data_IF_322040027084
#
_entry.id   IF_322040027084
#
_cell.length_a   1.000
_cell.length_b   1.000
_cell.length_c   1.000
_cell.angle_alpha   90.00
_cell.angle_beta   90.00
_cell.angle_gamma   90.00
#
_symmetry.space_group_name_H-M   'P 1'
#
loop_
_entity.id
_entity.type
_entity.pdbx_description
1 polymer ?
#
# COMPACT_ATOMS: atom_id res chain seq x y z
N UNK A 1 34.49 49.81 -14.99
CA UNK A 1 33.35 49.11 -15.07
C UNK A 1 33.70 47.98 -15.82
N UNK A 2 32.92 46.69 -15.08
CA UNK A 2 33.36 45.15 -15.89
C UNK A 2 31.81 45.22 -16.75
N UNK A 3 32.47 44.76 -18.05
CA UNK A 3 32.05 44.16 -18.74
C UNK A 3 31.48 43.16 -19.28
N UNK A 4 29.97 42.59 -18.54
CA UNK A 4 29.69 41.13 -18.45
C UNK A 4 29.44 41.14 -19.93
N UNK A 5 29.93 40.26 -20.94
CA UNK A 5 29.66 39.52 -22.20
C UNK A 5 28.03 39.35 -22.17
N UNK A 6 27.35 39.51 -23.22
CA UNK A 6 25.79 38.74 -23.42
C UNK A 6 25.88 37.54 -23.63
N UNK A 7 26.90 36.94 -24.25
CA UNK A 7 27.45 35.66 -24.15
C UNK A 7 27.45 34.89 -22.80
N UNK A 8 28.14 35.57 -22.47
CA UNK A 8 28.13 34.86 -20.55
C UNK A 8 26.95 34.99 -19.77
N UNK A 9 25.80 35.53 -20.45
CA UNK A 9 24.43 35.60 -19.43
C UNK A 9 23.79 34.55 -20.40
N UNK A 10 23.51 34.54 -21.53
CA UNK A 10 22.96 33.44 -22.49
C UNK A 10 23.51 32.07 -21.72
N UNK A 11 24.86 31.95 -21.69
CA UNK A 11 25.09 30.62 -21.13
C UNK A 11 24.09 30.01 -19.68
N UNK A 12 24.65 31.68 -19.05
CA UNK A 12 23.89 31.33 -17.49
C UNK A 12 22.49 30.90 -17.37
N UNK A 13 21.86 31.53 -18.73
CA UNK A 13 20.18 31.27 -18.60
C UNK A 13 19.60 29.91 -19.38
N UNK A 14 20.60 29.19 -20.20
CA UNK A 14 20.98 27.87 -20.72
C UNK A 14 20.77 26.95 -19.57
N UNK A 15 21.90 27.32 -18.44
CA UNK A 15 22.22 26.46 -17.52
C UNK A 15 21.55 26.31 -16.24
N UNK A 16 20.86 27.75 -16.15
CA UNK A 16 19.59 27.48 -15.32
C UNK A 16 18.08 26.72 -15.53
N UNK A 17 18.04 26.73 -17.08
CA UNK A 17 16.82 26.45 -17.73
C UNK A 17 16.98 25.08 -17.61
N UNK A 18 17.81 24.28 -17.54
CA UNK A 18 17.92 23.27 -17.47
C UNK A 18 18.27 22.07 -16.05
N UNK A 19 17.78 23.13 -15.23
CA UNK A 19 17.27 22.26 -13.84
C UNK A 19 15.96 22.40 -13.41
N UNK A 20 15.66 23.23 -14.51
CA UNK A 20 13.82 22.89 -14.20
C UNK A 20 13.20 21.50 -14.61
N UNK A 21 14.45 20.71 -14.39
CA UNK A 21 13.10 19.31 -15.21
C UNK A 21 12.58 18.79 -14.07
N UNK A 22 11.03 19.14 -14.27
CA UNK A 22 10.00 18.62 -13.88
C UNK A 22 10.16 17.01 -12.55
N UNK A 23 10.10 17.29 -11.32
CA UNK A 23 9.52 16.73 -10.21
C UNK A 23 8.72 15.78 -11.16
N UNK A 24 8.83 14.20 -11.71
CA UNK A 24 7.64 13.46 -12.42
C UNK A 24 7.17 12.95 -10.31
N UNK A 25 6.27 13.59 -9.71
CA UNK A 25 5.95 12.98 -9.11
C UNK A 25 5.61 11.15 -9.13
N UNK A 26 6.19 10.05 -8.82
CA UNK A 26 5.95 9.07 -8.68
C UNK A 26 4.73 8.89 -8.19
N UNK A 27 3.81 8.44 -9.21
CA UNK A 27 2.17 8.45 -8.56
C UNK A 27 2.62 6.86 -7.83
N UNK A 28 2.31 6.44 -6.88
CA UNK A 28 2.18 5.66 -6.06
C UNK A 28 1.44 4.67 -6.53
N UNK A 29 1.75 3.80 -7.01
CA UNK A 29 0.84 2.27 -7.85
C UNK A 29 -0.31 2.71 -7.12
N UNK A 30 -0.91 3.15 -7.77
CA UNK A 30 -2.58 2.72 -6.83
C UNK A 30 -2.59 1.97 -5.97
N UNK A 31 -3.15 1.40 -4.75
CA UNK A 31 -2.68 0.28 -3.98
C UNK A 31 -3.49 -0.88 -4.71
N UNK A 32 -2.54 -1.79 -5.49
CA UNK A 32 -3.74 -2.75 -5.64
C UNK A 32 -4.57 -3.85 -4.52
N UNK A 33 -5.72 -3.53 -5.40
CA UNK A 33 -6.82 -3.97 -4.56
C UNK A 33 -6.49 -5.50 -4.07
N UNK A 34 -6.67 -5.25 -2.88
CA UNK A 34 -6.14 -6.70 -1.89
C UNK A 34 -7.27 -7.80 -2.00
N UNK A 35 -7.50 -8.74 -3.09
CA UNK A 35 -8.66 -9.35 -3.74
C UNK A 35 -7.91 -10.53 -3.10
N UNK A 36 -8.80 -11.08 -2.09
CA UNK A 36 -8.88 -11.99 -1.11
C UNK A 36 -8.81 -13.42 -1.52
N UNK A 37 -7.67 -14.21 -1.94
CA UNK A 37 -7.27 -15.50 -2.61
C UNK A 37 -7.49 -16.50 -1.93
N UNK A 38 -8.04 -17.77 -1.78
CA UNK A 38 -7.89 -18.92 -1.03
C UNK A 38 -6.54 -19.46 -0.85
N UNK A 39 -6.02 -19.27 -1.79
CA UNK A 39 -4.62 -19.54 -1.27
C UNK A 39 -3.14 -18.58 -1.63
N UNK A 40 -3.64 -17.25 -0.88
CA UNK A 40 -2.78 -15.67 -0.41
C UNK A 40 -2.53 -15.58 0.96
N UNK A 41 -1.79 -15.77 1.75
CA UNK A 41 -1.51 -15.27 3.24
C UNK A 41 -1.27 -13.70 2.85
N UNK A 42 -1.66 -12.85 3.95
CA UNK A 42 -1.75 -11.81 4.12
C UNK A 42 -1.17 -11.53 5.63
N UNK A 43 -0.03 -10.44 5.73
CA UNK A 43 0.68 -9.95 6.75
C UNK A 43 1.59 -8.69 6.70
N UNK A 44 1.87 -8.04 8.07
CA UNK A 44 2.98 -7.19 7.94
C UNK A 44 4.31 -7.64 8.20
N UNK A 45 5.31 -7.20 7.59
CA UNK A 45 6.85 -7.37 8.04
C UNK A 45 6.75 -6.35 9.08
N UNK A 46 8.80 -6.64 9.38
CA UNK A 46 8.55 -5.83 10.57
C UNK A 46 8.79 -4.22 10.47
N UNK A 47 8.48 -4.04 9.61
CA UNK A 47 8.46 -2.53 9.13
C UNK A 47 7.27 -1.66 9.14
N UNK A 48 6.17 -2.87 9.17
CA UNK A 48 4.82 -2.30 9.57
C UNK A 48 4.49 -2.33 7.59
N UNK A 49 4.94 -2.66 7.05
CA UNK A 49 4.55 -2.86 5.73
C UNK A 49 3.61 -4.39 5.01
N UNK A 50 2.45 -4.03 4.44
CA UNK A 50 1.96 -5.00 4.36
C UNK A 50 2.17 -5.45 3.14
N UNK A 51 2.15 -7.22 2.93
CA UNK A 51 2.53 -7.97 2.01
C UNK A 51 1.69 -9.02 1.76
N UNK A 52 1.84 -9.43 0.46
CA UNK A 52 0.73 -10.74 0.36
C UNK A 52 1.98 -11.90 0.18
N UNK A 53 1.83 -13.20 -0.07
CA UNK A 53 2.04 -14.01 -0.19
C UNK A 53 1.77 -15.57 -0.60
N UNK A 54 1.80 -15.90 -1.91
CA UNK A 54 0.76 -16.55 -2.24
C UNK A 54 1.53 -18.71 -1.57
N UNK A 55 0.42 -19.08 -1.04
CA UNK A 55 0.55 -20.53 -0.13
C UNK A 55 1.31 -21.47 -1.00
N UNK A 56 2.77 -21.71 -1.03
CA UNK A 56 3.12 -23.28 -1.84
C UNK A 56 2.82 -24.03 -1.01
N UNK A 57 2.86 -25.69 -1.76
CA UNK A 57 2.62 -26.81 -0.74
C UNK A 57 3.70 -26.97 0.16
N UNK A 58 5.08 -26.19 -0.27
CA UNK A 58 6.13 -26.84 1.04
C UNK A 58 6.14 -25.89 1.86
N UNK A 59 5.85 -24.83 1.69
CA UNK A 59 5.70 -23.75 3.25
C UNK A 59 4.73 -23.71 3.96
N UNK A 60 3.81 -24.83 3.37
CA UNK A 60 2.10 -24.36 4.16
C UNK A 60 2.38 -24.82 5.22
N UNK A 61 2.78 -26.55 5.29
CA UNK A 61 3.19 -27.38 6.50
C UNK A 61 3.68 -26.42 7.87
N UNK A 62 4.72 -25.48 7.39
CA UNK A 62 5.46 -24.96 8.85
C UNK A 62 4.46 -23.88 9.15
N UNK A 63 4.03 -23.01 8.39
CA UNK A 63 3.26 -21.87 8.29
C UNK A 63 1.72 -22.57 9.45
N UNK A 64 1.00 -23.74 8.94
CA UNK A 64 -0.28 -24.03 9.76
C UNK A 64 0.59 -24.64 11.08
N UNK A 65 1.75 -25.06 11.42
CA UNK A 65 2.34 -25.49 12.81
C UNK A 65 2.26 -24.39 13.62
N UNK A 66 1.24 -24.60 14.41
CA UNK A 66 0.90 -23.23 15.69
C UNK A 66 0.40 -22.36 15.43
N UNK A 67 -0.01 -22.17 13.80
CA UNK A 67 -1.85 -21.48 13.50
C UNK A 67 -3.02 -21.62 14.14
N UNK A 68 -3.45 -21.06 14.29
CA UNK A 68 -4.99 -21.31 15.19
C UNK A 68 -6.08 -20.66 14.35
N UNK A 69 -6.83 -21.34 14.02
CA UNK A 69 -8.32 -20.61 13.28
C UNK A 69 -8.86 -19.58 13.46
N UNK A 70 -9.12 -18.75 13.06
CA UNK A 70 -9.46 -17.53 13.04
C UNK A 70 -11.23 -17.66 13.66
N UNK A 71 -11.21 -17.45 14.51
CA UNK A 71 -12.98 -17.23 15.31
C UNK A 71 -14.03 -16.84 13.96
N UNK A 72 -15.27 -17.21 14.04
CA UNK A 72 -16.12 -16.92 13.57
C UNK A 72 -16.49 -15.52 14.01
N UNK A 73 -17.34 -14.82 12.95
CA UNK A 73 -17.05 -13.21 13.31
C UNK A 73 -16.12 -12.07 13.63
N UNK A 74 -15.43 -13.35 12.74
CA UNK A 74 -14.23 -11.78 12.50
C UNK A 74 -13.86 -10.92 11.02
N UNK A 75 -13.99 -9.75 11.30
CA UNK A 75 -13.63 -8.85 10.39
C UNK A 75 -12.36 -8.73 9.91
N UNK A 76 -11.59 -8.74 8.78
CA UNK A 76 -10.74 -8.58 8.39
C UNK A 76 -10.75 -7.12 7.42
N UNK A 77 -9.97 -6.21 7.51
CA UNK A 77 -10.31 -5.13 6.01
C UNK A 77 -9.10 -3.87 6.29
N UNK A 78 -8.81 -3.72 4.92
CA UNK A 78 -7.84 -2.46 4.83
C UNK A 78 -8.26 -1.52 5.45
N UNK A 79 -7.47 -0.41 6.02
CA UNK A 79 -7.95 0.85 6.17
C UNK A 79 -7.59 2.03 5.02
N UNK A 80 -7.80 3.16 4.98
CA UNK A 80 -7.45 3.61 4.04
C UNK A 80 -6.45 4.11 4.27
N UNK A 81 -5.57 4.40 5.67
CA UNK A 81 -3.99 4.16 5.24
C UNK A 81 -3.31 2.82 5.06
N UNK A 82 -4.22 2.30 4.45
CA UNK A 82 -2.81 0.36 3.58
C UNK A 82 -3.02 -0.74 5.03
N UNK A 83 -3.19 -0.05 6.28
CA UNK A 83 -3.23 -1.06 7.01
C UNK A 83 -3.98 -2.06 7.39
N UNK A 84 -3.74 -3.48 7.20
CA UNK A 84 -4.62 -4.47 8.08
C UNK A 84 -5.07 -4.13 9.44
N UNK A 85 -6.66 -4.04 9.55
CA UNK A 85 -6.88 -4.13 10.99
C UNK A 85 -7.74 -5.51 10.87
N UNK A 86 -7.84 -6.39 12.32
CA UNK A 86 -9.20 -7.06 12.76
C UNK A 86 -9.93 -6.59 13.37
N UNK A 87 -11.57 -7.09 13.45
CA UNK A 87 -12.01 -7.07 14.36
C UNK A 87 -12.93 -7.90 14.90
N UNK A 88 -12.37 -8.18 16.37
CA UNK A 88 -13.70 -9.44 17.06
C UNK A 88 -15.29 -8.55 17.42
N UNK A 89 -16.30 -9.29 17.08
CA UNK A 89 -17.84 -8.35 17.39
C UNK A 89 -18.72 -8.76 16.09
N UNK A 90 -19.77 -8.03 16.81
CA UNK A 90 -21.02 -7.74 15.44
C UNK A 90 -20.53 -6.69 14.39
N UNK A 91 -20.36 -7.19 13.13
CA UNK A 91 -19.81 -6.39 11.97
C UNK A 91 -21.11 -6.60 11.07
N UNK A 92 -21.83 -7.59 11.32
CA UNK A 92 -22.84 -7.71 10.03
C UNK A 92 -24.28 -7.75 11.13
N UNK A 93 -25.30 -6.94 11.10
CA UNK A 93 -26.82 -6.94 11.72
C UNK A 93 -27.37 -8.13 11.71
N UNK A 94 -28.22 -8.11 12.28
CA UNK A 94 -28.85 -9.49 11.94
C UNK A 94 -29.94 -9.90 11.06
N UNK A 95 -29.67 -9.31 9.82
CA UNK A 95 -30.11 -9.54 9.20
C UNK A 95 -29.03 -9.90 7.63
N UNK A 96 -27.68 -9.80 8.14
CA UNK A 96 -26.47 -10.48 7.65
C UNK A 96 -25.98 -8.87 6.77
N UNK A 97 -27.17 -7.77 6.82
CA UNK A 97 -26.08 -6.16 6.52
C UNK A 97 -25.00 -5.90 7.29
N UNK A 98 -23.85 -5.20 6.48
CA UNK A 98 -22.84 -5.05 6.69
C UNK A 98 -22.96 -3.82 7.67
N UNK A 99 -22.88 -3.58 8.90
CA UNK A 99 -22.95 -2.46 9.97
C UNK A 99 -22.29 -1.04 9.54
N UNK A 100 -20.91 -1.12 8.68
CA UNK A 100 -20.10 -0.06 8.67
C UNK A 100 -20.69 0.57 7.17
N UNK A 101 -21.54 0.34 6.42
CA UNK A 101 -21.81 0.16 5.24
C UNK A 101 -22.65 1.81 5.69
N UNK A 102 -22.38 2.30 4.41
CA UNK A 102 -23.57 3.67 3.96
C UNK A 102 -24.93 3.38 3.45
N UNK A 103 -25.84 4.05 3.64
CA UNK A 103 -27.09 3.59 3.30
C UNK A 103 -26.93 4.07 1.68
#
# INVERSE_FOLDING_TARGET
MTRLSTRTLLIAAALAGAALTTAAFAEAAAPTPWELKPDVGYGYDKEGKTFSYKMGTNNAGLLLKGAKKVPKGTLFFIGQNGQLYMRTGPFLEGDGKFMFGSD
#
